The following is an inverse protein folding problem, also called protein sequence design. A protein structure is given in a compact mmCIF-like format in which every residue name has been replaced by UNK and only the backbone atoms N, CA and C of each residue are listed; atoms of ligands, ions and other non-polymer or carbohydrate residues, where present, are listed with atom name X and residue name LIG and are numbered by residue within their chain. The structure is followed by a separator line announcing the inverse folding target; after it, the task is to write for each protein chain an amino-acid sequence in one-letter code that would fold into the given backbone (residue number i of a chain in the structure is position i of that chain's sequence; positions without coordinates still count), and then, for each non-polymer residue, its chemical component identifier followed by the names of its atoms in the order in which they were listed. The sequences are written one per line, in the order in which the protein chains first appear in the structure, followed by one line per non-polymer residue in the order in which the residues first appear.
data_IF_695418096764
#
_entry.id   IF_695418096764
#
_cell.length_a   1.000
_cell.length_b   1.000
_cell.length_c   1.000
_cell.angle_alpha   90.00
_cell.angle_beta   90.00
_cell.angle_gamma   90.00
#
_symmetry.space_group_name_H-M   'P 1'
#
loop_
_entity.id
_entity.type
_entity.pdbx_description
1 polymer ?
#
# COMPACT_ATOMS: atom_id res chain seq x y z
N UNK A 1 -23.12 -1.48 12.20
CA UNK A 1 -22.30 -0.48 12.83
C UNK A 1 -21.21 -1.71 13.48
N UNK A 2 -19.70 -2.56 12.38
CA UNK A 2 -18.97 -3.17 13.30
C UNK A 2 -17.89 -2.41 14.27
N UNK A 3 -17.51 -2.96 15.31
CA UNK A 3 -17.14 -2.57 16.13
C UNK A 3 -15.60 -3.13 16.40
N UNK A 4 -14.46 -2.51 15.90
CA UNK A 4 -12.90 -3.09 15.34
C UNK A 4 -12.55 -2.83 17.03
N UNK A 5 -11.78 -4.05 17.58
CA UNK A 5 -11.21 -4.33 18.29
C UNK A 5 -9.58 -4.49 18.57
N UNK A 6 -8.29 -3.72 19.03
CA UNK A 6 -7.26 -3.73 19.02
C UNK A 6 -6.53 -4.00 19.79
N UNK A 7 -5.68 -5.78 20.30
CA UNK A 7 -5.02 -5.92 20.75
C UNK A 7 -2.82 -5.25 20.28
N UNK A 8 -2.17 -4.81 21.19
CA UNK A 8 -1.17 -4.31 21.00
C UNK A 8 -0.55 -4.68 21.86
N UNK A 9 1.04 -5.28 21.62
CA UNK A 9 1.91 -5.51 22.52
C UNK A 9 2.39 -4.56 24.00
N UNK A 10 2.82 -5.30 25.29
CA UNK A 10 2.95 -4.27 26.35
C UNK A 10 4.34 -3.33 26.12
N UNK A 11 4.43 -2.51 26.82
CA UNK A 11 5.94 -1.54 27.03
C UNK A 11 7.08 -2.18 27.41
N UNK A 12 6.86 -3.06 28.74
CA UNK A 12 7.74 -3.45 29.72
C UNK A 12 9.20 -4.32 28.98
N UNK A 13 8.63 -5.23 27.87
CA UNK A 13 9.60 -5.91 27.34
C UNK A 13 10.63 -5.34 26.47
N UNK A 14 10.12 -4.09 26.12
CA UNK A 14 10.44 -2.92 25.26
C UNK A 14 11.99 -2.09 25.98
N UNK A 15 12.07 -2.03 27.10
CA UNK A 15 13.05 -1.32 28.47
C UNK A 15 14.14 -2.27 28.50
N UNK A 16 13.70 -3.53 28.78
CA UNK A 16 15.01 -4.35 28.81
C UNK A 16 15.70 -5.39 27.79
N UNK A 17 15.25 -4.93 26.58
CA UNK A 17 15.93 -5.47 25.16
C UNK A 17 17.22 -4.72 25.21
N UNK A 18 17.33 -2.99 25.27
CA UNK A 18 18.14 -1.85 25.44
C UNK A 18 19.43 -1.89 25.87
N UNK A 19 19.31 -2.90 27.16
CA UNK A 19 20.26 -2.83 28.15
C UNK A 19 21.25 -3.95 28.10
N UNK A 20 20.71 -4.66 26.99
CA UNK A 20 21.47 -6.41 26.89
C UNK A 20 22.24 -6.62 25.51
N UNK A 21 22.14 -5.37 24.61
CA UNK A 21 22.80 -5.26 23.47
C UNK A 21 24.27 -4.33 23.73
N UNK A 22 25.37 -5.18 23.68
CA UNK A 22 26.63 -4.25 24.04
C UNK A 22 26.41 -3.80 22.58
N UNK A 23 26.70 -2.44 22.38
CA UNK A 23 27.46 -1.70 21.16
C UNK A 23 28.39 -2.39 20.31
N UNK A 24 28.26 -2.28 19.44
CA UNK A 24 29.49 -2.67 18.21
C UNK A 24 30.41 -1.73 18.64
N UNK A 25 31.68 -1.83 18.93
CA UNK A 25 32.94 -1.28 18.44
C UNK A 25 33.03 -0.70 16.78
N UNK A 26 32.81 1.01 16.30
CA UNK A 26 33.44 1.32 15.34
C UNK A 26 32.32 2.06 14.84
N UNK A 27 32.60 3.30 15.87
CA UNK A 27 32.12 4.54 15.01
C UNK A 27 32.70 5.75 16.38
N UNK A 28 34.16 5.89 16.65
CA UNK A 28 34.86 6.38 17.14
C UNK A 28 34.46 8.11 16.57
N UNK A 29 33.52 9.36 16.30
CA UNK A 29 33.35 10.43 16.44
C UNK A 29 33.27 10.80 17.83
N UNK A 30 34.65 11.52 17.57
CA UNK A 30 35.10 12.53 18.92
C UNK A 30 34.07 14.15 18.82
N UNK A 31 33.63 14.29 20.16
CA UNK A 31 33.22 15.25 20.66
C UNK A 31 33.91 16.31 21.14
N UNK A 32 33.34 17.34 19.74
CA UNK A 32 34.22 18.42 20.50
C UNK A 32 32.99 19.84 20.36
N UNK A 33 33.07 20.18 21.48
CA UNK A 33 31.94 21.27 22.23
C UNK A 33 31.72 22.42 21.32
N UNK A 34 30.42 22.59 21.18
CA UNK A 34 29.60 23.77 19.98
C UNK A 34 29.77 24.98 21.93
N UNK A 35 31.02 25.80 21.96
CA UNK A 35 30.88 26.79 22.53
C UNK A 35 30.31 28.29 21.68
N UNK A 36 29.49 28.58 21.39
CA UNK A 36 28.99 29.95 20.52
C UNK A 36 29.65 30.67 21.60
N UNK A 37 30.56 31.78 21.00
CA UNK A 37 31.37 33.25 21.39
C UNK A 37 31.14 34.21 19.75
N UNK A 38 30.05 34.85 19.58
CA UNK A 38 30.52 36.21 18.37
C UNK A 38 31.69 36.91 19.25
N UNK A 39 32.12 37.29 18.28
CA UNK A 39 33.00 38.22 17.65
C UNK A 39 32.78 39.13 16.61
N UNK A 40 32.51 40.42 16.37
CA UNK A 40 32.84 40.82 15.14
C UNK A 40 34.61 41.36 14.70
N UNK A 41 35.00 41.09 13.84
CA UNK A 41 35.91 42.81 13.01
C UNK A 41 35.97 42.64 11.76
N UNK A 42 36.53 43.80 11.34
CA UNK A 42 36.02 44.19 9.94
C UNK A 42 37.43 44.44 8.90
N UNK A 43 37.09 43.54 7.54
CA UNK A 43 38.06 44.91 6.89
C UNK A 43 38.07 44.32 5.48
N UNK A 44 37.86 44.92 4.34
CA UNK A 44 38.38 44.97 3.18
C UNK A 44 38.67 44.31 2.05
N UNK A 45 38.26 44.08 0.98
CA UNK A 45 38.28 44.43 -0.99
C UNK A 45 39.03 43.63 -1.34
N UNK A 46 39.06 42.88 -2.24
CA UNK A 46 39.73 42.83 -3.92
C UNK A 46 38.72 42.06 -4.52
N UNK A 47 38.42 42.89 -5.63
CA UNK A 47 37.41 42.04 -6.69
C UNK A 47 38.26 41.73 -8.29
N UNK A 48 38.14 40.59 -8.79
CA UNK A 48 38.71 40.35 -9.81
C UNK A 48 37.28 39.72 -10.54
N UNK A 49 37.30 39.96 -11.85
CA UNK A 49 37.13 39.85 -13.14
C UNK A 49 36.63 38.49 -13.81
N UNK A 50 35.75 38.22 -14.72
CA UNK A 50 34.79 37.20 -15.37
C UNK A 50 35.69 36.54 -16.30
N UNK A 51 36.16 35.49 -15.93
CA UNK A 51 36.21 34.30 -17.00
C UNK A 51 35.47 33.64 -18.08
N UNK A 52 35.82 33.87 -19.39
CA UNK A 52 35.09 33.17 -20.47
C UNK A 52 35.36 31.88 -20.60
N UNK A 53 34.20 30.93 -20.42
CA UNK A 53 34.23 29.05 -20.84
C UNK A 53 34.61 29.03 -22.08
N UNK A 54 35.62 28.47 -22.96
CA UNK A 54 35.61 27.89 -24.47
C UNK A 54 35.79 26.34 -24.17
N UNK A 55 35.21 25.44 -24.35
CA UNK A 55 35.31 24.53 -24.86
C UNK A 55 34.60 23.54 -26.01
N UNK A 56 34.52 23.20 -26.83
CA UNK A 56 33.44 22.81 -27.56
C UNK A 56 34.38 21.08 -27.80
N UNK A 57 33.13 19.93 -27.67
CA UNK A 57 33.12 18.76 -27.99
C UNK A 57 31.74 18.19 -28.87
N UNK A 58 31.57 16.95 -29.45
CA UNK A 58 31.35 17.19 -31.02
C UNK A 58 30.25 16.40 -31.16
N UNK A 59 29.29 16.49 -32.40
CA UNK A 59 28.31 16.40 -32.75
C UNK A 59 28.67 14.61 -32.99
N UNK A 60 28.38 13.77 -32.93
CA UNK A 60 29.01 12.26 -33.91
C UNK A 60 27.15 12.19 -34.75
N UNK A 61 28.02 12.03 -35.65
CA UNK A 61 26.69 11.42 -36.88
C UNK A 61 26.55 10.00 -37.44
N UNK A 62 24.93 9.70 -37.93
CA UNK A 62 24.87 8.66 -38.06
C UNK A 62 24.21 7.57 -37.15
N UNK A 63 22.49 7.02 -37.36
CA UNK A 63 22.52 5.68 -37.91
C UNK A 63 21.34 6.04 -38.77
N UNK A 64 21.08 5.57 -39.22
CA UNK A 64 19.87 5.99 -40.59
C UNK A 64 19.11 4.24 -40.24
N UNK A 65 17.59 4.09 -40.17
CA UNK A 65 17.26 3.19 -40.59
C UNK A 65 16.54 1.78 -40.12
N UNK A 66 14.90 2.72 -39.33
CA UNK A 66 13.75 1.64 -39.14
C UNK A 66 12.75 2.49 -39.16
N UNK A 67 12.02 2.88 -40.26
CA UNK A 67 11.05 3.72 -40.24
C UNK A 67 10.57 3.19 -41.80
N UNK A 68 10.29 2.10 -41.95
CA UNK A 68 10.14 1.62 -43.35
C UNK A 68 8.96 0.18 -42.72
N UNK A 69 7.85 0.63 -42.09
CA UNK A 69 6.74 -0.41 -42.18
C UNK A 69 5.47 -0.04 -41.04
N UNK A 70 4.66 0.86 -41.61
CA UNK A 70 3.45 1.33 -41.61
C UNK A 70 2.36 1.55 -42.62
N UNK A 71 2.33 1.46 -43.85
CA UNK A 71 1.29 1.58 -44.82
C UNK A 71 0.39 1.89 -44.31
N UNK A 72 -0.42 2.88 -44.66
CA UNK A 72 -1.69 3.23 -44.98
C UNK A 72 -2.82 2.99 -44.35
N UNK A 73 -3.23 3.57 -42.94
CA UNK A 73 -4.73 3.63 -42.88
C UNK A 73 -4.75 5.14 -42.48
N UNK A 74 -6.04 5.61 -43.81
CA UNK A 74 -6.08 6.95 -43.67
C UNK A 74 -7.69 7.35 -42.57
N UNK A 75 -7.51 7.59 -41.17
CA UNK A 75 -8.16 8.09 -40.02
C UNK A 75 -9.09 9.12 -40.89
N UNK A 76 -9.74 8.54 -41.89
CA UNK A 76 -11.52 9.55 -42.04
C UNK A 76 -12.14 9.84 -40.48
N UNK A 77 -11.67 11.14 -40.72
CA UNK A 77 -12.24 11.50 -39.53
C UNK A 77 -13.85 12.17 -39.67
N UNK A 78 -14.61 11.67 -38.81
CA UNK A 78 -15.91 12.48 -38.95
C UNK A 78 -16.03 13.93 -38.71
N UNK A 79 -16.52 14.74 -40.23
CA UNK A 79 -16.86 16.47 -39.76
C UNK A 79 -18.13 15.94 -39.06
N UNK A 80 -17.97 16.14 -37.98
CA UNK A 80 -18.96 17.16 -36.96
C UNK A 80 -18.31 17.94 -36.41
N UNK A 81 -18.73 19.72 -35.99
CA UNK A 81 -18.22 20.33 -35.63
C UNK A 81 -18.38 20.80 -34.12
N UNK A 82 -17.23 19.83 -33.04
CA UNK A 82 -17.40 20.21 -31.92
C UNK A 82 -15.58 20.58 -31.79
N UNK A 83 -15.32 21.94 -32.09
CA UNK A 83 -14.38 22.18 -31.56
C UNK A 83 -14.14 22.42 -30.20
N UNK A 84 -13.98 20.93 -29.29
CA UNK A 84 -13.15 20.55 -28.53
C UNK A 84 -11.93 21.45 -28.51
N UNK A 85 -12.15 23.08 -27.91
CA UNK A 85 -10.99 23.79 -27.45
C UNK A 85 -10.36 22.91 -26.27
N UNK A 86 -9.39 22.27 -26.77
CA UNK A 86 -8.29 21.59 -26.22
C UNK A 86 -7.28 22.84 -24.97
N UNK A 87 -7.76 22.43 -23.66
CA UNK A 87 -7.76 23.55 -22.92
C UNK A 87 -6.01 24.42 -22.94
N UNK A 88 -5.36 23.01 -23.63
CA UNK A 88 -3.73 23.57 -23.54
C UNK A 88 -3.46 24.74 -24.17
N UNK A 89 -4.30 24.67 -25.33
CA UNK A 89 -3.84 25.88 -26.85
C UNK A 89 -4.45 27.47 -25.94
N UNK A 90 -5.50 27.41 -25.42
CA UNK A 90 -6.21 28.57 -24.41
C UNK A 90 -5.07 29.22 -23.44
N UNK A 91 -4.72 27.95 -22.43
CA UNK A 91 -3.49 28.10 -21.43
C UNK A 91 -2.24 28.47 -21.70
N UNK A 92 -2.21 27.96 -23.06
CA UNK A 92 -0.46 28.69 -23.29
C UNK A 92 -0.51 30.19 -23.78
N UNK A 93 -1.63 30.71 -24.93
CA UNK A 93 -1.93 31.97 -24.93
C UNK A 93 -1.95 32.83 -23.72
N UNK A 94 -2.40 32.18 -22.95
CA UNK A 94 -2.82 33.33 -21.81
C UNK A 94 -1.73 33.42 -20.99
N UNK A 95 -0.40 32.11 -20.81
CA UNK A 95 1.08 32.28 -20.72
C UNK A 95 1.73 33.47 -21.41
N UNK A 96 1.57 33.45 -22.28
CA UNK A 96 2.39 33.98 -23.04
C UNK A 96 1.42 35.93 -22.57
N UNK A 97 0.41 36.05 -22.73
CA UNK A 97 0.01 37.52 -22.04
C UNK A 97 0.46 37.97 -21.18
N UNK A 98 0.87 36.64 -20.02
CA UNK A 98 0.91 36.91 -18.62
C UNK A 98 2.74 37.59 -18.64
N UNK A 99 3.51 36.62 -19.21
CA UNK A 99 4.58 36.89 -19.13
C UNK A 99 5.27 38.00 -19.68
N UNK A 100 4.39 39.08 -21.09
CA UNK A 100 4.64 39.83 -21.60
C UNK A 100 4.15 41.21 -20.63
N UNK A 101 3.10 41.10 -20.19
CA UNK A 101 2.50 41.98 -19.26
C UNK A 101 3.53 42.33 -17.96
N UNK A 102 4.30 41.46 -17.68
CA UNK A 102 5.11 41.38 -16.10
C UNK A 102 6.42 41.60 -16.44
N UNK A 103 7.13 41.76 -17.65
CA UNK A 103 8.35 41.92 -18.43
C UNK A 103 8.74 42.81 -17.81
N UNK A 104 8.63 43.67 -17.32
CA UNK A 104 9.26 45.41 -17.20
C UNK A 104 9.15 45.16 -15.36
N UNK A 105 8.30 44.11 -14.58
CA UNK A 105 8.30 44.45 -13.57
C UNK A 105 9.72 44.19 -12.55
N UNK A 106 10.81 43.61 -12.80
CA UNK A 106 12.14 43.62 -12.07
C UNK A 106 12.63 44.64 -12.78
N UNK A 107 12.77 45.52 -13.37
CA UNK A 107 13.41 46.52 -13.99
C UNK A 107 12.95 48.31 -13.12
N UNK A 108 12.07 48.04 -13.00
CA UNK A 108 11.07 49.20 -12.31
C UNK A 108 11.25 48.81 -10.50
N UNK A 109 12.21 48.19 -10.28
CA UNK A 109 12.82 47.71 -8.32
C UNK A 109 11.19 47.13 -7.89
N UNK A 110 10.62 46.14 -8.59
CA UNK A 110 8.80 45.66 -8.12
C UNK A 110 9.63 44.32 -7.43
N UNK A 111 8.47 43.76 -6.94
CA UNK A 111 9.05 42.53 -6.13
C UNK A 111 8.74 41.61 -7.28
N UNK A 112 10.08 40.45 -7.14
CA UNK A 112 9.80 39.25 -8.27
C UNK A 112 9.08 38.42 -8.12
N UNK A 113 8.27 38.40 -6.59
CA UNK A 113 7.44 37.51 -6.51
C UNK A 113 6.44 36.81 -7.34
N UNK A 114 5.75 38.58 -7.80
CA UNK A 114 4.26 38.28 -8.20
C UNK A 114 4.36 37.52 -10.15
N UNK A 115 5.67 37.83 -10.58
CA UNK A 115 5.50 37.30 -11.79
C UNK A 115 6.24 35.61 -11.55
N UNK A 116 6.98 35.50 -10.60
CA UNK A 116 6.73 34.45 -10.05
C UNK A 116 6.16 33.33 -10.25
N UNK A 117 5.49 33.50 -9.15
CA UNK A 117 4.21 32.88 -8.55
C UNK A 117 2.56 33.09 -9.77
N UNK A 118 2.93 33.80 -10.94
CA UNK A 118 2.52 33.74 -12.10
C UNK A 118 2.71 32.24 -13.21
N UNK A 119 3.83 32.82 -13.18
CA UNK A 119 4.54 31.61 -14.04
C UNK A 119 4.22 30.23 -13.28
N UNK A 120 4.51 29.83 -11.77
CA UNK A 120 3.82 28.70 -11.27
C UNK A 120 2.63 28.45 -11.71
N UNK A 121 1.63 29.17 -11.28
CA UNK A 121 0.44 29.30 -11.32
C UNK A 121 -0.47 28.17 -13.05
N UNK A 122 0.27 29.47 -13.97
CA UNK A 122 0.07 29.18 -15.13
C UNK A 122 0.64 27.73 -15.36
N UNK A 123 2.01 27.69 -14.83
CA UNK A 123 2.87 26.09 -15.10
C UNK A 123 1.66 24.95 -14.44
N UNK A 124 1.48 25.19 -13.79
CA UNK A 124 0.19 23.81 -12.86
C UNK A 124 -0.92 23.84 -13.43
N UNK A 125 -1.57 25.26 -14.26
CA UNK A 125 -2.55 24.88 -14.87
C UNK A 125 -2.12 23.99 -16.23
N UNK A 126 -0.96 24.27 -17.16
CA UNK A 126 -0.85 23.78 -18.08
C UNK A 126 -0.73 22.33 -17.87
N UNK A 127 0.41 21.70 -16.78
CA UNK A 127 0.45 20.70 -16.39
C UNK A 127 0.12 19.59 -16.27
N UNK A 128 -1.27 20.56 -15.28
CA UNK A 128 -2.36 19.54 -14.90
C UNK A 128 -3.35 18.78 -15.83
N UNK A 129 -3.75 18.63 -16.77
CA UNK A 129 -4.16 18.12 -17.90
C UNK A 129 -3.42 16.96 -18.23
N UNK A 130 -1.78 17.54 -18.56
CA UNK A 130 -1.07 16.58 -18.81
C UNK A 130 -0.77 15.41 -18.27
N UNK A 131 -1.08 15.75 -17.22
CA UNK A 131 -0.86 14.19 -16.15
C UNK A 131 -1.84 13.38 -16.30
N UNK A 132 -1.60 12.06 -16.99
CA UNK A 132 -2.44 10.85 -17.16
C UNK A 132 -3.69 10.87 -15.90
N UNK A 133 -4.71 11.07 -15.85
CA UNK A 133 -6.00 10.44 -14.83
C UNK A 133 -5.70 8.97 -14.72
N UNK A 134 -4.57 8.83 -13.42
CA UNK A 134 -4.16 7.63 -13.20
C UNK A 134 -5.40 6.91 -12.38
N UNK A 135 -6.27 5.84 -12.75
CA UNK A 135 -7.09 5.34 -12.16
C UNK A 135 -6.91 4.70 -11.35
N UNK A 136 -7.09 4.68 -10.00
CA UNK A 136 -7.04 3.80 -8.98
C UNK A 136 -7.43 2.65 -8.94
N UNK A 137 -6.63 1.12 -9.26
CA UNK A 137 -7.02 -0.27 -9.11
C UNK A 137 -6.77 -0.32 -8.25
N UNK A 138 -7.68 -1.58 -7.20
CA UNK A 138 -7.13 -2.40 -5.91
C UNK A 138 -7.17 -4.19 -6.56
N UNK A 139 -6.00 -4.36 -5.72
CA UNK A 139 -5.73 -5.63 -5.77
C UNK A 139 -5.33 -6.52 -4.45
N UNK A 140 -6.19 -7.43 -4.47
CA UNK A 140 -5.99 -8.58 -3.11
C UNK A 140 -5.94 -9.69 -3.74
N UNK A 141 -5.10 -10.35 -3.20
CA UNK A 141 -4.58 -12.01 -3.17
C UNK A 141 -4.93 -12.88 -2.39
N UNK A 142 -5.73 -13.86 -2.44
CA UNK A 142 -6.02 -14.53 -1.20
C UNK A 142 -5.61 -15.95 -1.25
N UNK A 143 -5.27 -16.58 -0.47
CA UNK A 143 -4.59 -18.22 -0.41
C UNK A 143 -5.47 -18.68 0.85
N UNK A 144 -6.46 -19.48 -0.38
CA UNK A 144 -7.12 -20.21 1.13
C UNK A 144 -6.24 -21.76 1.30
N UNK A 145 -5.79 -22.00 2.43
CA UNK A 145 -5.14 -23.61 2.62
C UNK A 145 -6.48 -24.76 2.34
N UNK A 146 -7.23 -24.44 3.16
CA UNK A 146 -8.09 -25.76 2.97
C UNK A 146 -8.91 -26.32 2.07
N UNK A 147 -9.16 -25.00 0.98
CA UNK A 147 -9.68 -25.38 -0.47
C UNK A 147 -8.58 -25.94 -1.27
N UNK A 148 -7.53 -25.22 -0.98
CA UNK A 148 -6.30 -25.00 -2.09
C UNK A 148 -6.13 -24.09 -3.03
N UNK A 149 -6.56 -23.36 -2.38
CA UNK A 149 -6.86 -22.12 -3.87
C UNK A 149 -6.26 -20.88 -3.93
N UNK A 150 -5.67 -20.23 -5.09
CA UNK A 150 -5.55 -18.81 -4.82
C UNK A 150 -6.29 -18.06 -5.98
N UNK A 151 -6.45 -17.19 -5.49
CA UNK A 151 -7.59 -16.49 -6.22
C UNK A 151 -7.27 -15.05 -6.05
N UNK A 152 -6.69 -14.25 -7.16
CA UNK A 152 -6.30 -13.12 -6.96
C UNK A 152 -7.26 -12.08 -7.39
N UNK A 153 -7.95 -10.98 -6.95
CA UNK A 153 -9.15 -9.99 -7.56
C UNK A 153 -8.60 -8.56 -7.40
N UNK A 154 -8.84 -7.87 -8.36
CA UNK A 154 -8.59 -6.12 -9.09
C UNK A 154 -10.10 -6.35 -8.82
N UNK A 155 -10.05 -4.84 -8.89
CA UNK A 155 -11.50 -3.48 -8.24
C UNK A 155 -10.94 -2.35 -9.02
N UNK A 156 -12.00 -1.88 -10.06
CA UNK A 156 -12.04 -0.81 -10.19
C UNK A 156 -13.77 -0.46 -10.61
N UNK A 157 -13.43 0.61 -10.91
CA UNK A 157 -15.31 0.63 -11.58
C UNK A 157 -15.15 0.18 -12.80
N UNK A 158 -15.94 1.38 -13.93
CA UNK A 158 -16.55 0.47 -15.33
C UNK A 158 -15.61 0.36 -16.33
N UNK A 159 -13.96 0.27 -15.98
CA UNK A 159 -13.10 -0.12 -16.69
C UNK A 159 -12.18 -1.17 -15.91
N UNK A 160 -12.68 -2.09 -15.01
CA UNK A 160 -11.72 -3.31 -14.44
C UNK A 160 -11.52 -4.44 -15.64
N UNK A 161 -12.58 -4.15 -16.82
CA UNK A 161 -12.24 -5.37 -17.76
C UNK A 161 -11.63 -4.83 -18.49
N UNK A 162 -11.04 -3.88 -19.07
CA UNK A 162 -9.39 -3.55 -19.86
C UNK A 162 -8.05 -4.09 -18.39
N UNK A 163 -8.42 -3.77 -17.61
CA UNK A 163 -7.14 -3.84 -16.77
C UNK A 163 -6.99 -5.45 -16.86
N UNK A 164 -7.99 -6.41 -16.80
CA UNK A 164 -8.02 -7.92 -16.27
C UNK A 164 -7.62 -8.36 -17.70
N UNK A 165 -8.27 -7.55 -19.06
CA UNK A 165 -7.45 -8.20 -19.93
C UNK A 165 -6.14 -8.02 -20.20
N UNK A 166 -5.89 -7.03 -19.63
CA UNK A 166 -4.14 -6.88 -20.31
C UNK A 166 -2.74 -7.41 -19.16
N UNK A 167 -3.72 -8.55 -18.43
CA UNK A 167 -3.51 -9.68 -17.24
C UNK A 167 -2.86 -10.93 -18.00
N UNK A 168 -1.79 -11.28 -18.59
CA UNK A 168 -1.60 -12.42 -19.06
C UNK A 168 -2.11 -13.84 -18.12
N UNK A 169 -1.94 -13.63 -16.78
CA UNK A 169 -2.27 -14.99 -16.28
C UNK A 169 -3.57 -15.27 -16.10
N UNK A 170 -4.55 -14.34 -16.33
CA UNK A 170 -6.16 -13.77 -15.86
C UNK A 170 -6.78 -14.66 -17.80
N UNK A 171 -5.33 -14.37 -18.81
CA UNK A 171 -5.61 -14.78 -20.12
C UNK A 171 -6.75 -16.30 -20.59
N UNK A 172 -7.58 -16.45 -20.95
CA UNK A 172 -8.23 -17.59 -21.27
C UNK A 172 -8.76 -18.11 -20.23
N UNK A 173 -9.13 -17.52 -19.39
CA UNK A 173 -9.61 -17.68 -17.49
C UNK A 173 -11.24 -17.10 -17.66
N UNK A 174 -12.55 -17.81 -17.06
CA UNK A 174 -13.57 -17.82 -16.60
C UNK A 174 -13.23 -16.31 -15.73
N UNK A 175 -13.26 -14.63 -16.15
CA UNK A 175 -13.28 -14.13 -15.11
C UNK A 175 -14.87 -13.83 -14.11
N UNK A 176 -14.48 -13.95 -13.03
CA UNK A 176 -15.91 -13.73 -12.06
C UNK A 176 -16.23 -12.34 -11.47
N UNK A 177 -16.63 -11.30 -12.44
CA UNK A 177 -16.74 -9.58 -11.70
C UNK A 177 -18.27 -9.44 -11.17
N UNK A 178 -17.88 -9.05 -10.15
CA UNK A 178 -18.99 -8.89 -8.98
C UNK A 178 -18.81 -7.31 -8.04
N UNK A 179 -20.06 -6.71 -8.13
CA UNK A 179 -20.13 -5.66 -7.31
C UNK A 179 -19.08 -5.64 -5.97
N UNK A 180 -17.84 -5.18 -5.89
CA UNK A 180 -17.39 -5.33 -4.59
C UNK A 180 -18.13 -4.99 -3.43
N UNK A 181 -17.68 -6.17 -2.47
CA UNK A 181 -17.95 -6.05 -0.94
C UNK A 181 -17.14 -5.36 0.26
N UNK A 182 -16.40 -5.06 -0.60
CA UNK A 182 -15.40 -4.15 0.33
C UNK A 182 -15.52 -2.63 0.28
N UNK A 183 -15.66 -2.42 -1.04
CA UNK A 183 -15.54 -0.82 -1.39
C UNK A 183 -16.97 -0.93 -2.41
N UNK A 184 -18.06 0.31 -2.08
CA UNK A 184 -19.45 0.17 -2.58
C UNK A 184 -18.42 1.20 -3.93
N UNK A 185 -19.43 0.87 -4.73
CA UNK A 185 -19.60 1.62 -5.98
C UNK A 185 -17.97 0.87 -6.91
N UNK A 186 -16.87 -0.16 -6.57
CA UNK A 186 -16.18 -0.84 -7.40
C UNK A 186 -16.90 -2.08 -7.87
N UNK A 187 -16.60 -2.73 -9.05
CA UNK A 187 -16.97 -4.01 -9.21
C UNK A 187 -15.31 -4.66 -8.78
N UNK A 188 -15.10 -6.07 -8.46
CA UNK A 188 -14.03 -6.96 -8.36
C UNK A 188 -14.13 -7.90 -9.42
N UNK A 189 -13.23 -7.77 -9.82
CA UNK A 189 -13.53 -9.21 -10.86
C UNK A 189 -11.73 -10.23 -10.26
N UNK A 190 -12.54 -11.69 -10.17
CA UNK A 190 -11.43 -12.59 -9.42
C UNK A 190 -11.42 -13.60 -10.79
N UNK A 191 -10.13 -14.08 -10.62
CA UNK A 191 -9.27 -14.90 -11.47
C UNK A 191 -8.06 -15.97 -10.53
N UNK A 192 -7.86 -16.92 -11.26
CA UNK A 192 -7.17 -17.81 -10.72
C UNK A 192 -5.82 -17.74 -10.74
N UNK A 193 -5.06 -17.88 -9.75
CA UNK A 193 -3.87 -17.08 -9.84
C UNK A 193 -2.17 -17.84 -9.45
N UNK A 194 -3.10 -19.53 -9.82
CA UNK A 194 -2.21 -20.74 -9.23
C UNK A 194 -0.75 -20.36 -9.93
N UNK A 195 -0.97 -19.96 -11.04
CA UNK A 195 0.33 -19.92 -12.06
C UNK A 195 1.18 -19.22 -11.59
N UNK A 196 1.02 -18.37 -10.55
CA UNK A 196 1.91 -17.20 -9.99
C UNK A 196 1.90 -17.17 -8.41
N UNK A 197 2.39 -18.53 -7.92
CA UNK A 197 2.17 -18.68 -6.37
C UNK A 197 2.95 -17.63 -5.69
N UNK A 198 2.83 -16.84 -4.79
CA UNK A 198 3.57 -16.43 -4.08
C UNK A 198 4.61 -16.71 -2.86
N UNK A 199 6.17 -16.33 -3.27
CA UNK A 199 6.88 -16.55 -2.47
C UNK A 199 7.22 -15.76 -1.23
N UNK A 200 6.35 -17.02 -0.13
CA UNK A 200 6.04 -16.34 1.59
C UNK A 200 7.10 -17.38 2.19
N UNK A 201 7.72 -16.88 3.08
CA UNK A 201 8.71 -17.37 4.47
C UNK A 201 9.44 -17.73 3.97
N UNK A 202 10.22 -17.57 2.87
CA UNK A 202 11.56 -18.41 2.35
C UNK A 202 10.80 -19.40 2.13
N UNK A 203 9.98 -19.55 1.07
CA UNK A 203 9.31 -20.52 -0.04
C UNK A 203 8.87 -21.47 0.72
N UNK A 204 7.86 -21.13 1.93
CA UNK A 204 7.48 -22.54 2.66
C UNK A 204 6.10 -22.28 2.06
N UNK A 205 5.86 -23.57 2.05
CA UNK A 205 4.26 -24.12 1.19
C UNK A 205 3.22 -23.20 1.84
N UNK A 206 2.16 -23.17 1.46
CA UNK A 206 1.03 -21.94 2.08
C UNK A 206 0.67 -23.03 2.73
N UNK A 207 0.74 -24.50 3.06
CA UNK A 207 -0.32 -25.31 3.74
C UNK A 207 0.45 -25.30 5.42
N UNK A 208 1.90 -25.05 5.35
CA UNK A 208 2.24 -24.41 6.74
C UNK A 208 2.94 -23.40 6.76
N UNK A 209 2.29 -21.94 5.98
CA UNK A 209 2.50 -20.67 6.26
C UNK A 209 2.10 -20.32 7.68
N UNK A 210 0.27 -20.77 8.15
CA UNK A 210 -0.69 -20.67 8.64
C UNK A 210 -0.57 -22.02 9.64
N UNK A 211 -0.14 -22.45 11.17
CA UNK A 211 -1.05 -23.48 11.97
C UNK A 211 -1.94 -22.84 13.04
N UNK A 212 -2.54 -23.42 13.21
CA UNK A 212 -3.89 -23.20 14.03
C UNK A 212 -4.28 -24.55 14.94
N UNK A 213 -4.22 -24.23 16.39
CA UNK A 213 -4.58 -25.14 17.50
C UNK A 213 -5.27 -24.40 18.59
N UNK A 214 -6.72 -25.21 18.85
CA UNK A 214 -7.47 -24.85 20.40
C UNK A 214 -7.66 -25.90 20.25
N UNK A 215 -8.34 -25.42 21.68
CA UNK A 215 -8.92 -26.34 22.88
C UNK A 215 -10.24 -25.46 23.51
N UNK A 216 -11.23 -26.12 23.79
CA UNK A 216 -12.54 -25.50 24.35
C UNK A 216 -11.60 -25.75 26.20
N UNK A 217 -12.36 -24.98 27.06
CA UNK A 217 -11.22 -25.19 28.49
C UNK A 217 -13.02 -26.54 28.98
N UNK A 218 -12.33 -27.30 29.75
CA UNK A 218 -13.05 -28.00 30.67
C UNK A 218 -14.61 -27.76 31.37
N UNK A 219 -14.52 -25.90 31.43
CA UNK A 219 -15.63 -25.36 31.72
C UNK A 219 -16.45 -24.51 31.04
N UNK A 220 -16.52 -25.18 29.63
CA UNK A 220 -17.22 -24.52 28.69
C UNK A 220 -17.56 -22.93 28.58
N UNK A 221 -16.65 -22.29 29.38
CA UNK A 221 -16.92 -20.86 29.27
C UNK A 221 -15.83 -19.54 28.80
N UNK A 222 -14.42 -20.95 28.17
CA UNK A 222 -13.26 -20.16 27.68
C UNK A 222 -12.89 -21.08 26.94
N UNK A 223 -12.19 -20.59 25.76
CA UNK A 223 -11.74 -21.27 24.15
C UNK A 223 -10.30 -20.46 24.27
N UNK A 224 -8.82 -21.68 24.37
CA UNK A 224 -7.99 -21.58 24.27
C UNK A 224 -7.39 -21.54 22.81
N UNK A 225 -6.91 -20.35 21.74
CA UNK A 225 -6.30 -20.45 20.44
C UNK A 225 -5.06 -20.17 19.99
N UNK A 226 -4.63 -20.99 19.93
CA UNK A 226 -3.04 -21.20 19.29
C UNK A 226 -2.84 -20.39 17.27
N UNK A 227 -2.44 -19.38 17.47
CA UNK A 227 -1.96 -18.97 15.96
C UNK A 227 -0.63 -18.91 15.79
N UNK A 228 0.38 -19.92 15.32
CA UNK A 228 1.29 -19.73 14.68
C UNK A 228 1.59 -19.20 12.82
N UNK A 229 2.01 -18.48 12.54
CA UNK A 229 1.98 -17.83 11.30
C UNK A 229 3.12 -17.15 11.04
N UNK A 230 3.85 -17.72 10.39
CA UNK A 230 5.26 -17.47 9.79
C UNK A 230 5.35 -16.00 8.92
N UNK A 231 6.19 -15.14 8.91
CA UNK A 231 6.18 -13.78 8.58
C UNK A 231 5.28 -13.33 8.79
N UNK A 232 4.41 -13.18 9.40
CA UNK A 232 3.01 -12.60 9.18
C UNK A 232 3.06 -11.75 10.83
N UNK A 233 3.12 -10.13 10.48
CA UNK A 233 3.12 -9.47 11.36
C UNK A 233 1.52 -8.91 12.05
N UNK A 234 0.48 -9.55 11.55
CA UNK A 234 -0.91 -9.56 11.92
C UNK A 234 -1.74 -10.39 10.88
N UNK A 235 -2.30 -10.91 11.59
CA UNK A 235 -3.53 -11.64 11.48
C UNK A 235 -5.10 -10.97 12.22
N UNK A 236 -6.10 -11.55 11.37
CA UNK A 236 -7.34 -11.57 11.21
C UNK A 236 -8.23 -12.57 12.18
N UNK A 237 -8.98 -12.76 12.73
CA UNK A 237 -9.99 -13.78 13.12
C UNK A 237 -11.49 -13.39 12.96
N UNK A 238 -12.00 -14.34 12.27
CA UNK A 238 -13.23 -14.18 11.99
C UNK A 238 -13.83 -15.65 12.82
N UNK A 239 -15.12 -14.90 13.57
CA UNK A 239 -15.73 -15.97 14.48
C UNK A 239 -17.43 -16.48 13.36
N UNK A 240 -17.66 -17.27 13.49
CA UNK A 240 -19.24 -17.62 13.48
C UNK A 240 -19.93 -16.95 14.37
N UNK A 241 -19.69 -17.54 15.60
CA UNK A 241 -20.88 -17.23 16.35
C UNK A 241 -19.58 -15.85 17.28
N UNK A 242 -20.72 -14.43 18.18
CA UNK A 242 -19.74 -13.53 18.59
C UNK A 242 -18.97 -14.50 20.01
N UNK A 243 -17.93 -13.51 20.64
CA UNK A 243 -17.75 -13.90 21.69
C UNK A 243 -17.88 -12.68 22.67
N UNK A 244 -17.50 -12.59 23.73
CA UNK A 244 -17.76 -11.57 24.58
C UNK A 244 -16.66 -10.97 25.15
N UNK A 245 -15.63 -11.45 25.30
CA UNK A 245 -14.08 -11.02 25.67
C UNK A 245 -12.95 -12.02 24.82
N UNK A 246 -11.98 -11.12 24.84
CA UNK A 246 -10.51 -11.64 24.45
C UNK A 246 -9.48 -11.45 25.04
N UNK A 247 -8.29 -12.41 25.38
CA UNK A 247 -7.10 -12.19 26.03
C UNK A 247 -5.79 -12.28 24.80
N UNK A 248 -4.96 -11.66 24.91
CA UNK A 248 -3.61 -12.26 24.14
C UNK A 248 -2.56 -12.58 25.06
N UNK A 249 -2.06 -13.34 25.26
CA UNK A 249 -0.80 -13.76 26.32
C UNK A 249 0.31 -12.22 25.55
N UNK A 250 0.52 -11.81 26.91
CA UNK A 250 1.60 -10.74 27.31
C UNK A 250 1.30 -9.46 25.93
N UNK A 251 -0.03 -9.52 25.68
CA UNK A 251 -0.87 -8.09 25.50
C UNK A 251 -0.90 -6.94 26.21
N UNK A 252 -0.66 -5.55 25.76
CA UNK A 252 -0.79 -4.46 26.61
C UNK A 252 -2.46 -4.38 27.08
N UNK A 253 -2.90 -4.25 28.59
CA UNK A 253 -3.92 -4.10 29.24
C UNK A 253 -4.91 -3.38 28.15
N UNK A 254 -5.97 -3.47 27.95
CA UNK A 254 -6.96 -2.78 26.90
C UNK A 254 -7.24 -1.01 27.25
N UNK A 255 -7.16 -0.53 26.37
CA UNK A 255 -6.63 0.93 26.37
C UNK A 255 -8.59 1.77 26.71
N UNK A 256 -8.33 2.51 27.75
CA UNK A 256 -9.94 2.97 28.09
C UNK A 256 -10.26 3.51 27.27
N UNK A 257 -9.37 4.01 26.26
CA UNK A 257 -10.28 5.24 24.80
C UNK A 257 -11.17 4.27 24.08
N UNK A 258 -10.75 3.02 23.56
CA UNK A 258 -11.23 2.36 23.17
C UNK A 258 -13.08 1.59 23.41
N UNK A 259 -13.00 2.26 24.30
CA UNK A 259 -14.71 2.00 25.60
C UNK A 259 -14.19 0.36 25.62
N UNK A 260 -15.26 -0.42 26.08
CA UNK A 260 -15.81 -1.89 26.98
C UNK A 260 -16.68 -2.18 25.87
N UNK A 261 -16.38 -3.82 25.44
CA UNK A 261 -16.82 -4.50 24.58
C UNK A 261 -18.21 -4.65 24.50
N UNK A 262 -18.72 -4.56 22.88
CA UNK A 262 -19.98 -4.34 23.00
C UNK A 262 -21.04 -5.27 23.81
N UNK A 263 -22.12 -5.14 24.15
CA UNK A 263 -23.07 -6.56 24.52
C UNK A 263 -23.69 -7.25 24.28
N UNK A 264 -23.22 -7.45 22.23
CA UNK A 264 -23.79 -8.16 21.31
C UNK A 264 -22.37 -8.77 20.96
N UNK A 265 -21.11 -8.72 21.68
CA UNK A 265 -19.67 -9.63 21.36
C UNK A 265 -19.19 -9.22 20.25
N UNK A 266 -18.03 -9.47 20.31
CA UNK A 266 -17.19 -9.77 18.92
C UNK A 266 -17.30 -10.90 17.78
N UNK A 267 -17.08 -10.35 16.49
CA UNK A 267 -17.24 -11.56 15.99
C UNK A 267 -15.75 -11.11 14.41
N UNK A 268 -15.26 -9.93 14.90
CA UNK A 268 -14.22 -9.59 14.32
C UNK A 268 -12.70 -9.53 15.28
N UNK A 269 -11.92 -9.98 15.42
CA UNK A 269 -10.53 -9.88 16.70
C UNK A 269 -9.15 -9.71 15.45
N UNK A 270 -8.88 -8.50 15.82
CA UNK A 270 -7.58 -8.13 14.96
C UNK A 270 -6.34 -8.07 15.65
N UNK A 271 -5.12 -8.82 15.18
CA UNK A 271 -4.27 -9.25 16.00
C UNK A 271 -3.19 -8.73 15.63
N UNK A 272 -2.07 -7.93 16.32
CA UNK A 272 -0.75 -7.64 15.67
C UNK A 272 0.17 -8.12 16.26
N UNK A 273 1.54 -8.57 16.12
CA UNK A 273 2.57 -8.27 17.07
C UNK A 273 4.01 -7.72 16.44
N UNK A 274 4.50 -7.30 17.66
CA UNK A 274 5.81 -6.66 17.19
C UNK A 274 7.18 -7.11 16.94
N UNK A 275 7.09 -8.30 17.65
CA UNK A 275 8.37 -9.29 17.38
C UNK A 275 7.98 -10.18 15.86
N UNK A 276 9.08 -10.81 15.20
CA UNK A 276 8.50 -11.36 13.80
C UNK A 276 8.64 -12.76 14.44
N UNK A 277 8.57 -13.31 15.52
CA UNK A 277 8.30 -14.62 15.60
C UNK A 277 7.38 -15.24 16.78
N UNK A 278 7.44 -16.43 17.38
CA UNK A 278 6.08 -16.90 18.14
C UNK A 278 4.86 -17.07 17.68
N UNK A 279 3.97 -17.67 18.60
CA UNK A 279 2.55 -17.86 18.06
C UNK A 279 2.01 -17.00 18.99
N UNK A 280 0.44 -16.51 18.45
CA UNK A 280 -0.37 -15.83 19.23
C UNK A 280 -1.43 -16.34 20.15
N UNK A 281 -0.85 -17.05 21.50
CA UNK A 281 -1.75 -17.47 22.22
C UNK A 281 -3.04 -16.69 22.89
N UNK A 282 -4.32 -17.03 22.63
CA UNK A 282 -5.32 -16.42 22.53
C UNK A 282 -6.34 -16.91 23.09
N UNK A 283 -6.68 -16.34 24.26
CA UNK A 283 -8.20 -16.70 24.95
C UNK A 283 -9.59 -16.20 24.94
N UNK A 284 -10.46 -16.69 24.47
CA UNK A 284 -11.91 -16.04 24.13
C UNK A 284 -13.44 -16.42 25.38
N UNK A 285 -13.46 -15.35 25.37
CA UNK A 285 -14.72 -15.65 26.47
C UNK A 285 -16.10 -16.22 25.40
N UNK A 286 -16.47 -17.29 26.15
CA UNK A 286 -17.53 -17.37 24.69
C UNK A 286 -18.96 -17.23 25.99
N UNK A 287 -19.16 -16.45 27.05
CA UNK A 287 -19.82 -16.58 28.03
C UNK A 287 -20.03 -15.69 28.65
N UNK A 288 -21.09 -14.62 28.71
CA UNK A 288 -21.38 -13.09 29.10
C UNK A 288 -23.00 -13.58 30.62
N UNK A 289 -22.84 -13.09 31.40
CA UNK A 289 -23.95 -13.24 32.25
C UNK A 289 -25.35 -14.03 31.58
N UNK A 290 -25.41 -14.99 31.35
CA UNK A 290 -26.18 -16.22 31.61
C UNK A 290 -26.68 -16.34 29.79
N UNK A 291 -25.55 -15.66 28.90
CA UNK A 291 -26.08 -16.25 27.49
C UNK A 291 -24.94 -17.20 27.38
N UNK A 292 -24.65 -18.05 26.69
CA UNK A 292 -24.02 -19.56 26.62
C UNK A 292 -24.02 -19.87 25.18
N UNK A 293 -22.52 -19.56 24.60
CA UNK A 293 -22.47 -19.81 22.92
C UNK A 293 -23.17 -21.47 22.95
N UNK A 294 -23.68 -21.97 21.28
CA UNK A 294 -24.64 -22.97 21.09
C UNK A 294 -22.97 -23.55 21.65
N UNK A 295 -23.58 -25.29 21.88
CA UNK A 295 -22.62 -26.34 22.06
C UNK A 295 -21.71 -26.43 20.92
N UNK A 296 -22.23 -26.55 19.66
CA UNK A 296 -21.87 -26.50 18.37
C UNK A 296 -20.63 -25.82 18.26
N UNK A 297 -19.48 -26.84 17.42
CA UNK A 297 -18.05 -25.72 17.63
C UNK A 297 -18.26 -24.58 17.28
N UNK A 298 -17.37 -23.88 17.84
CA UNK A 298 -16.87 -22.52 17.40
C UNK A 298 -15.64 -22.51 15.89
N UNK A 299 -16.17 -22.31 15.05
CA UNK A 299 -15.60 -21.91 13.91
C UNK A 299 -14.87 -20.68 13.80
N UNK A 300 -13.45 -20.58 13.67
CA UNK A 300 -13.06 -19.13 13.39
C UNK A 300 -11.77 -19.61 12.09
N UNK A 301 -12.62 -18.60 11.40
CA UNK A 301 -11.64 -18.53 9.95
C UNK A 301 -10.65 -17.08 10.42
N UNK A 302 -8.98 -18.15 10.38
CA UNK A 302 -7.85 -17.02 10.47
C UNK A 302 -7.35 -16.65 9.06
N UNK A 303 -6.82 -15.46 9.19
CA UNK A 303 -6.75 -14.53 7.80
C UNK A 303 -5.40 -13.66 8.53
N UNK A 304 -4.21 -13.92 7.65
CA UNK A 304 -2.72 -13.68 8.12
C UNK A 304 -2.28 -13.11 7.14
N UNK A 305 -1.97 -11.57 6.90
CA UNK A 305 -1.54 -10.65 6.00
C UNK A 305 0.12 -10.44 5.99
N UNK A 306 0.29 -11.03 4.58
CA UNK A 306 1.77 -10.09 3.48
C UNK A 306 1.90 -9.72 3.13
N UNK A 307 3.09 -8.79 2.80
CA UNK A 307 2.93 -6.87 2.58
C UNK A 307 4.27 -7.06 1.86
N UNK A 308 4.96 -7.83 2.08
CA UNK A 308 6.74 -7.88 1.70
C UNK A 308 6.62 -7.45 0.15
N UNK A 309 7.25 -7.05 -0.40
CA UNK A 309 7.66 -6.57 -2.07
C UNK A 309 9.02 -6.40 -2.06
N UNK A 310 9.53 -6.09 -1.00
CA UNK A 310 11.45 -6.20 -1.35
C UNK A 310 12.32 -7.06 -2.20
N UNK A 311 11.22 -8.22 -2.33
CA UNK A 311 12.03 -9.34 -3.76
C UNK A 311 10.97 -8.99 -4.82
N UNK A 312 11.24 -9.00 -6.01
CA UNK A 312 10.83 -9.35 -7.12
C UNK A 312 9.82 -10.61 -7.28
N UNK A 313 10.58 -11.79 -6.07
CA UNK A 313 9.63 -13.08 -6.42
C UNK A 313 9.01 -13.00 -4.90
N UNK A 314 9.00 -12.59 -4.38
CA UNK A 314 7.78 -12.84 -3.22
C UNK A 314 6.38 -12.19 -3.54
N UNK A 315 5.42 -11.46 -4.46
CA UNK A 315 4.54 -11.53 -4.94
C UNK A 315 4.46 -11.33 -6.45
N UNK A 316 4.97 -12.32 -7.35
CA UNK A 316 4.71 -12.08 -8.94
C UNK A 316 3.49 -11.64 -9.26
N UNK A 317 2.11 -12.03 -8.92
CA UNK A 317 0.89 -11.33 -9.55
C UNK A 317 1.07 -9.81 -9.55
N UNK A 318 1.83 -9.41 -8.05
CA UNK A 318 2.16 -7.81 -8.79
C UNK A 318 3.41 -7.27 -9.74
N UNK A 319 3.92 -8.06 -9.51
CA UNK A 319 5.62 -7.67 -9.29
C UNK A 319 6.10 -7.69 -10.96
N UNK A 320 5.92 -9.10 -11.01
CA UNK A 320 6.53 -9.62 -12.58
C UNK A 320 5.23 -9.27 -13.34
N UNK A 321 3.90 -9.31 -13.41
CA UNK A 321 2.61 -9.17 -13.95
C UNK A 321 2.06 -7.61 -14.05
N UNK A 322 1.37 -7.48 -13.08
CA UNK A 322 0.63 -6.59 -12.99
C UNK A 322 1.34 -5.27 -13.43
N UNK A 323 2.63 -4.76 -12.41
CA UNK A 323 3.85 -3.85 -13.10
C UNK A 323 3.99 -3.18 -14.48
N UNK A 324 4.22 -4.70 -14.92
CA UNK A 324 4.59 -4.81 -16.12
C UNK A 324 3.37 -4.84 -17.51
N UNK A 325 2.16 -5.37 -16.82
CA UNK A 325 1.10 -5.21 -18.41
C UNK A 325 0.06 -4.86 -18.01
N UNK A 326 0.03 -4.44 -16.50
CA UNK A 326 -0.97 -2.70 -16.67
C UNK A 326 -1.20 -1.92 -17.67
N UNK A 327 -2.60 -1.21 -18.24
CA UNK A 327 -2.21 0.04 -18.70
C UNK A 327 -1.77 1.05 -17.99
N UNK A 328 -1.12 2.10 -18.63
CA UNK A 328 -0.26 3.47 -18.11
C UNK A 328 -1.16 4.28 -17.28
N UNK A 329 -2.62 4.51 -18.01
CA UNK A 329 -3.71 5.30 -17.17
C UNK A 329 -4.26 4.72 -16.03
N UNK A 330 -3.78 3.57 -15.55
CA UNK A 330 -4.26 2.89 -13.58
C UNK A 330 -2.78 3.23 -12.44
N UNK A 331 -2.71 3.26 -11.98
CA UNK A 331 -2.48 2.65 -10.39
C UNK A 331 -2.92 1.82 -9.67
N UNK A 332 -1.83 0.32 -9.04
CA UNK A 332 -2.37 -0.03 -8.05
C UNK A 332 -2.18 0.36 -6.47
N UNK A 333 -3.17 -0.29 -6.22
CA UNK A 333 -3.48 0.23 -4.18
C UNK A 333 -3.55 -1.52 -3.69
N UNK A 334 -3.66 -1.37 -2.45
CA UNK A 334 -4.00 -2.63 -1.81
C UNK A 334 -5.78 -2.54 -1.75
N UNK A 335 -6.00 -2.92 -1.60
CA UNK A 335 -7.44 -3.36 -1.64
C UNK A 335 -7.68 -3.91 0.48
N UNK A 336 -7.01 -4.48 0.87
CA UNK A 336 -7.00 -4.27 2.35
C UNK A 336 -5.61 -4.40 2.98
N UNK A 337 -5.21 -4.72 4.09
CA UNK A 337 -3.90 -4.47 4.93
C UNK A 337 -2.81 -5.40 3.98
N UNK A 338 -3.17 -6.37 3.65
CA UNK A 338 -2.06 -7.41 3.20
C UNK A 338 -2.50 -7.16 1.66
N UNK A 339 -0.78 -7.32 0.90
CA UNK A 339 -1.10 -7.83 -0.69
C UNK A 339 -1.52 -9.07 -0.71
N UNK A 340 -0.94 -9.53 0.06
CA UNK A 340 -1.59 -11.03 -0.23
C UNK A 340 -1.89 -11.37 1.29
N UNK A 341 -3.06 -12.02 1.07
CA UNK A 341 -3.95 -13.07 2.55
C UNK A 341 -3.99 -14.64 2.53
N UNK A 342 -3.55 -15.03 3.28
CA UNK A 342 -3.52 -16.20 3.84
C UNK A 342 -4.55 -17.06 4.38
N UNK A 343 -5.51 -17.53 4.11
CA UNK A 343 -6.55 -17.64 5.34
C UNK A 343 -6.67 -19.46 5.24
N UNK A 344 -7.34 -20.02 7.00
CA UNK A 344 -7.60 -21.20 7.00
C UNK A 344 -8.51 -21.46 8.35
N UNK A 345 -9.25 -21.88 8.19
CA UNK A 345 -10.60 -22.02 8.91
C UNK A 345 -10.32 -23.40 10.30
N UNK A 346 -11.08 -23.06 11.14
CA UNK A 346 -10.41 -24.02 12.44
C UNK A 346 -11.48 -24.46 12.98
N UNK A 347 -12.21 -25.41 13.80
CA UNK A 347 -13.58 -25.29 14.56
C UNK A 347 -12.59 -25.81 15.49
N UNK A 348 -12.92 -25.24 16.51
CA UNK A 348 -12.46 -25.14 18.07
C UNK A 348 -13.51 -26.38 18.75
N UNK A 349 -13.55 -27.35 19.21
CA UNK A 349 -14.04 -28.34 19.61
C UNK A 349 -14.10 -28.51 21.14
#
# INVERSE_FOLDING_TARGET
MSYIQFALPGKQEFANQYQDDAAPEHVRATSSDNTITGNEDDQEDHGYAAESATETTPLRAEEQGWLDRATSRRLRAPTDGVVWATPDVDLGNLGLIQTASMAMTGADGGSLLTPLMGIGVVTIFLLLPLTPFAHRVTRHEVIDVDAGTNVASLSLSEYVHAVVASVPSAAGQEIKCRKSSTRSGLTACEYDASSLPPYLANGTDAKDLIKVTGSRSSNGKTANLKVDALDSKMCILNLSQPVFGFEVKNAAPPDRRFGSIPHDGLRVITIFRREWEGPWDIKLQLTDEGRTLDREGLEVTVRCAYSDMNDQRTIPVLLCELYQYMPKWTVISKTAVGLVEVRKKYTVS
#
